data_IF_491602781030
#
_entry.id   IF_491602781030
#
_cell.length_a   1.000
_cell.length_b   1.000
_cell.length_c   1.000
_cell.angle_alpha   90.00
_cell.angle_beta   90.00
_cell.angle_gamma   90.00
#
_symmetry.space_group_name_H-M   'P 1'
#
loop_
_entity.id
_entity.type
_entity.pdbx_description
1 polymer ?
#
# COMPACT_ATOMS: atom_id res chain seq x y z
N UNK A 1 -36.07 11.06 0.46
CA UNK A 1 -35.25 12.61 -0.21
C UNK A 1 -35.88 13.61 1.15
N UNK A 2 -35.08 13.86 1.93
CA UNK A 2 -34.45 14.90 2.70
C UNK A 2 -33.44 14.88 3.76
N UNK A 3 -32.47 16.15 3.83
CA UNK A 3 -32.18 16.58 4.83
C UNK A 3 -30.91 15.75 4.90
N UNK A 4 -29.89 15.99 4.61
CA UNK A 4 -28.46 15.81 5.31
C UNK A 4 -28.29 17.33 5.98
N UNK A 5 -29.09 17.46 6.79
CA UNK A 5 -28.95 18.52 8.47
C UNK A 5 -27.24 18.69 8.84
N UNK A 6 -26.36 19.14 8.28
CA UNK A 6 -25.00 19.05 8.18
C UNK A 6 -25.42 20.77 9.08
N UNK A 7 -25.63 20.37 10.31
CA UNK A 7 -25.51 21.17 11.53
C UNK A 7 -24.38 21.61 11.50
N UNK A 8 -23.55 23.60 11.27
CA UNK A 8 -22.28 23.99 11.34
C UNK A 8 -21.59 23.22 12.10
N UNK A 9 -21.16 22.07 11.89
CA UNK A 9 -19.96 22.14 12.74
C UNK A 9 -18.67 22.04 12.13
N UNK A 10 -18.21 23.52 12.71
CA UNK A 10 -16.80 24.48 12.07
C UNK A 10 -16.31 23.89 10.43
N UNK A 11 -16.64 24.44 9.71
CA UNK A 11 -16.31 24.39 8.50
C UNK A 11 -15.23 24.24 7.82
N UNK A 12 -14.12 25.47 9.26
CA UNK A 12 -12.97 25.45 8.86
C UNK A 12 -12.28 24.43 9.81
N UNK A 13 -12.49 24.09 10.40
CA UNK A 13 -11.95 22.29 11.27
C UNK A 13 -11.86 21.61 9.44
N UNK A 14 -13.46 21.60 8.75
CA UNK A 14 -13.08 20.38 7.89
C UNK A 14 -12.53 20.99 6.71
N UNK A 15 -12.30 22.18 6.88
CA UNK A 15 -11.61 23.01 6.00
C UNK A 15 -10.33 22.70 5.59
N UNK A 16 -9.41 22.38 7.01
CA UNK A 16 -8.27 22.41 7.56
C UNK A 16 -7.98 21.21 7.33
N UNK A 17 -8.35 19.99 7.88
CA UNK A 17 -8.40 18.84 7.58
C UNK A 17 -8.03 18.75 5.93
N UNK A 18 -9.06 19.07 5.56
CA UNK A 18 -9.06 18.71 4.00
C UNK A 18 -7.64 19.68 3.10
N UNK A 19 -7.28 20.57 3.48
CA UNK A 19 -6.03 20.94 3.16
C UNK A 19 -4.63 20.23 3.96
N UNK A 20 -5.07 19.88 4.99
CA UNK A 20 -3.51 19.10 5.81
C UNK A 20 -3.76 17.63 4.75
N UNK A 21 -5.18 16.90 4.06
CA UNK A 21 -5.05 15.80 3.77
C UNK A 21 -4.56 15.82 2.03
N UNK A 22 -4.64 17.09 1.45
CA UNK A 22 -4.03 17.81 0.18
C UNK A 22 -3.01 17.55 0.36
N UNK A 23 -2.29 18.44 1.11
CA UNK A 23 -1.03 18.48 1.66
C UNK A 23 -0.17 17.23 1.57
N UNK A 24 -0.40 16.11 2.42
CA UNK A 24 -0.42 14.43 2.26
C UNK A 24 -0.17 14.18 0.92
N UNK A 25 -1.55 14.48 0.47
CA UNK A 25 -1.62 13.75 -0.86
C UNK A 25 -0.66 14.24 -2.05
N UNK A 26 0.02 15.67 -1.64
CA UNK A 26 1.08 15.93 -2.33
C UNK A 26 2.33 15.49 -2.82
N UNK A 27 2.53 15.42 -0.87
CA UNK A 27 3.84 14.93 -0.87
C UNK A 27 4.20 13.12 -1.18
N UNK A 28 3.10 12.43 -0.70
CA UNK A 28 3.21 11.16 -1.26
C UNK A 28 2.87 10.71 -3.05
N UNK A 29 2.25 11.63 -3.48
CA UNK A 29 2.40 11.61 -4.93
C UNK A 29 3.61 12.13 -5.55
N UNK A 30 4.29 13.00 -5.06
CA UNK A 30 5.51 13.67 -5.87
C UNK A 30 6.23 12.68 -6.23
N UNK A 31 7.20 11.72 -5.32
CA UNK A 31 7.69 10.59 -4.89
C UNK A 31 7.39 9.27 -5.93
N UNK A 32 6.44 8.96 -6.09
CA UNK A 32 5.36 8.38 -6.70
C UNK A 32 5.44 8.65 -8.31
N UNK A 33 5.61 9.96 -8.90
CA UNK A 33 5.44 10.65 -9.64
C UNK A 33 6.77 10.60 -10.55
N UNK A 34 7.72 11.04 -9.53
CA UNK A 34 9.38 11.08 -9.72
C UNK A 34 9.22 9.71 -10.28
N UNK A 35 9.17 8.31 -9.35
CA UNK A 35 9.68 7.08 -9.83
C UNK A 35 8.97 6.35 -11.31
N UNK A 36 7.86 7.35 -11.28
CA UNK A 36 7.27 6.69 -12.64
C UNK A 36 8.37 7.32 -14.19
N UNK A 37 8.21 8.81 -14.01
CA UNK A 37 9.03 9.74 -14.99
C UNK A 37 10.63 8.77 -15.36
N UNK A 38 11.19 8.14 -14.24
CA UNK A 38 12.86 7.59 -13.99
C UNK A 38 12.27 6.34 -14.52
N UNK A 39 11.20 5.59 -14.61
CA UNK A 39 10.96 3.88 -15.08
C UNK A 39 11.09 4.28 -16.76
N UNK A 40 10.13 5.09 -16.81
CA UNK A 40 10.70 5.55 -18.69
C UNK A 40 11.98 5.94 -19.32
N UNK A 41 13.23 6.55 -18.49
CA UNK A 41 13.79 7.12 -19.04
C UNK A 41 15.02 6.27 -19.28
N UNK A 42 15.79 6.12 -20.55
CA UNK A 42 16.94 4.68 -20.67
C UNK A 42 18.18 5.47 -19.37
N UNK A 43 18.30 3.91 -18.79
CA UNK A 43 19.57 4.19 -17.48
C UNK A 43 21.38 4.78 -18.10
N UNK A 44 21.43 4.64 -19.31
CA UNK A 44 22.51 5.22 -20.09
C UNK A 44 22.34 6.71 -19.96
N UNK A 45 21.60 7.33 -19.77
CA UNK A 45 21.16 8.79 -20.23
C UNK A 45 20.85 9.24 -18.77
N UNK A 46 21.49 8.66 -18.04
CA UNK A 46 21.18 9.37 -16.37
C UNK A 46 22.87 10.16 -15.87
N UNK A 47 23.28 11.22 -16.22
CA UNK A 47 23.91 11.65 -15.24
C UNK A 47 23.47 12.84 -14.42
N UNK A 48 23.35 12.79 -12.98
CA UNK A 48 23.40 14.08 -12.27
C UNK A 48 22.01 14.42 -12.37
N UNK A 49 21.48 14.54 -10.80
CA UNK A 49 21.40 15.15 -9.95
C UNK A 49 20.09 16.47 -10.69
N UNK A 50 19.51 16.23 -11.71
CA UNK A 50 18.21 17.06 -12.29
C UNK A 50 17.06 16.65 -12.26
N UNK A 51 16.22 17.63 -11.30
CA UNK A 51 14.57 16.99 -10.91
C UNK A 51 13.71 17.48 -12.05
N UNK A 52 13.44 15.64 -13.00
CA UNK A 52 12.82 16.19 -14.42
C UNK A 52 11.38 16.10 -13.62
N UNK A 53 10.64 16.93 -14.20
CA UNK A 53 9.01 17.08 -14.45
C UNK A 53 8.58 15.69 -15.05
N UNK A 54 9.01 15.86 -16.07
CA UNK A 54 8.70 15.19 -17.74
C UNK A 54 9.95 14.36 -18.05
N UNK A 55 9.88 13.48 -18.74
CA UNK A 55 10.72 12.42 -19.61
C UNK A 55 11.49 12.53 -20.60
N UNK A 56 12.57 12.86 -20.61
CA UNK A 56 13.32 13.34 -21.59
C UNK A 56 12.94 12.64 -23.10
N UNK A 57 13.47 11.01 -22.51
CA UNK A 57 13.07 9.97 -23.81
C UNK A 57 12.34 9.45 -23.78
N UNK A 58 11.30 9.07 -23.40
CA UNK A 58 10.45 7.38 -23.22
C UNK A 58 10.84 6.65 -23.90
N UNK A 59 11.38 5.80 -23.33
CA UNK A 59 12.12 3.98 -23.70
C UNK A 59 11.49 2.90 -22.86
N UNK A 60 11.49 2.13 -23.46
CA UNK A 60 10.71 0.83 -22.84
C UNK A 60 12.00 -0.12 -22.67
N UNK A 61 13.31 -0.25 -22.66
CA UNK A 61 14.29 -0.75 -22.43
C UNK A 61 14.55 -1.30 -21.28
N UNK A 62 14.18 -0.54 -20.21
CA UNK A 62 14.83 -0.88 -18.72
C UNK A 62 13.65 -1.68 -18.82
N UNK A 63 12.53 -1.63 -18.71
CA UNK A 63 11.45 -2.94 -18.64
C UNK A 63 12.03 -4.29 -19.03
N UNK A 64 12.34 -3.99 -20.38
CA UNK A 64 12.65 -5.23 -21.07
C UNK A 64 14.05 -5.73 -20.93
N UNK A 65 14.71 -4.94 -20.23
CA UNK A 65 15.97 -5.54 -18.90
C UNK A 65 15.83 -5.99 -17.61
N UNK A 66 14.72 -5.37 -17.31
CA UNK A 66 14.08 -6.11 -15.84
C UNK A 66 13.65 -7.64 -16.16
N UNK A 67 12.72 -7.55 -17.08
CA UNK A 67 12.64 -8.91 -17.52
C UNK A 67 12.75 -10.11 -18.38
N UNK A 68 14.13 -9.70 -18.82
CA UNK A 68 15.63 -10.45 -19.44
C UNK A 68 16.38 -10.71 -18.14
N UNK A 69 16.13 -10.16 -16.73
CA UNK A 69 17.10 -10.96 -15.55
C UNK A 69 16.28 -11.92 -15.28
N UNK A 70 16.75 -13.51 -15.35
CA UNK A 70 15.89 -14.17 -14.66
C UNK A 70 16.51 -14.31 -13.59
N UNK A 71 17.12 -13.77 -12.82
CA UNK A 71 17.27 -13.54 -11.35
C UNK A 71 16.34 -12.94 -10.61
N UNK A 72 15.29 -11.54 -11.63
CA UNK A 72 14.65 -10.61 -10.76
C UNK A 72 13.22 -11.48 -10.89
N UNK A 73 13.07 -12.16 -12.21
CA UNK A 73 11.60 -13.20 -12.24
C UNK A 73 11.11 -14.20 -10.79
N UNK A 74 12.49 -14.56 -11.10
CA UNK A 74 11.98 -15.89 -9.83
C UNK A 74 12.48 -15.04 -8.76
N UNK A 75 12.69 -14.10 -8.44
CA UNK A 75 12.81 -13.00 -7.09
C UNK A 75 10.76 -12.76 -6.64
N UNK A 76 10.85 -12.25 -7.85
CA UNK A 76 9.32 -11.76 -7.92
C UNK A 76 8.30 -13.40 -7.53
N UNK A 77 9.05 -14.06 -8.48
CA UNK A 77 7.82 -15.64 -8.36
C UNK A 77 7.82 -15.96 -6.67
N UNK A 78 8.85 -15.91 -5.87
CA UNK A 78 9.22 -16.52 -4.49
C UNK A 78 8.35 -15.72 -3.94
N UNK A 79 8.55 -14.14 -3.79
CA UNK A 79 7.68 -13.37 -2.95
C UNK A 79 6.59 -13.27 -3.20
N UNK A 80 5.68 -13.58 -4.62
CA UNK A 80 4.32 -13.89 -4.94
C UNK A 80 3.97 -14.99 -4.34
N UNK A 81 4.44 -16.02 -4.57
CA UNK A 81 3.84 -17.15 -3.71
C UNK A 81 4.49 -17.36 -2.29
N UNK A 82 5.16 -16.44 -1.65
CA UNK A 82 5.66 -16.25 -0.38
C UNK A 82 4.28 -15.34 0.49
N UNK A 83 3.70 -14.44 -0.43
CA UNK A 83 2.70 -13.92 0.25
C UNK A 83 1.52 -15.02 0.14
N UNK A 84 1.13 -15.38 -0.95
CA UNK A 84 0.16 -16.17 -1.32
C UNK A 84 -0.28 -16.96 -0.29
N UNK A 85 0.78 -18.30 0.09
CA UNK A 85 0.89 -18.58 0.63
C UNK A 85 0.93 -18.68 2.24
N UNK A 86 1.36 -17.43 2.73
CA UNK A 86 1.21 -16.78 4.25
C UNK A 86 0.36 -16.41 4.50
N UNK A 87 -0.37 -15.46 3.45
CA UNK A 87 -2.01 -14.73 3.90
C UNK A 87 -2.67 -15.67 4.02
N UNK A 88 -3.29 -17.06 2.49
CA UNK A 88 -4.34 -17.83 2.90
C UNK A 88 -4.27 -18.84 4.09
N UNK A 89 -2.91 -19.23 4.13
CA UNK A 89 -2.57 -19.93 6.05
C UNK A 89 -3.12 -19.16 6.69
N UNK A 90 -2.88 -17.75 7.35
CA UNK A 90 -2.91 -16.95 8.58
C UNK A 90 -4.27 -16.69 8.47
N UNK A 91 -4.74 -16.04 7.31
CA UNK A 91 -6.29 -16.26 7.33
C UNK A 91 -7.11 -17.72 7.83
N UNK A 92 -6.48 -18.52 7.28
CA UNK A 92 -7.25 -19.41 7.20
C UNK A 92 -7.32 -20.21 9.16
N UNK A 93 -6.10 -19.64 9.85
CA UNK A 93 -5.72 -20.60 11.10
C UNK A 93 -6.21 -19.04 12.01
N UNK A 94 -6.30 -17.87 11.45
CA UNK A 94 -6.77 -16.41 12.14
C UNK A 94 -8.67 -16.91 12.30
N UNK A 95 -9.30 -17.63 11.11
CA UNK A 95 -10.45 -18.02 10.76
C UNK A 95 -11.22 -18.80 12.29
N UNK A 96 -10.27 -19.67 12.06
CA UNK A 96 -10.29 -20.98 13.31
C UNK A 96 -10.28 -20.86 14.45
N UNK A 97 -9.46 -19.42 15.09
CA UNK A 97 -9.06 -19.19 16.50
C UNK A 97 -10.79 -18.44 16.73
N UNK A 98 -10.66 -17.39 15.55
CA UNK A 98 -12.14 -16.57 15.78
C UNK A 98 -13.17 -17.06 16.35
N UNK A 99 -13.47 -18.23 15.43
CA UNK A 99 -14.62 -18.94 15.29
C UNK A 99 -14.75 -19.75 16.56
N UNK A 100 -13.40 -20.44 17.11
CA UNK A 100 -13.78 -20.93 18.52
C UNK A 100 -13.64 -19.61 19.50
N UNK A 101 -13.51 -18.46 19.58
CA UNK A 101 -13.30 -17.56 20.42
C UNK A 101 -14.98 -17.22 20.21
N UNK A 102 -15.61 -16.96 19.49
CA UNK A 102 -17.29 -16.51 18.57
C UNK A 102 -17.75 -17.19 19.93
N UNK A 103 -17.66 -18.55 20.34
CA UNK A 103 -18.78 -19.28 20.84
C UNK A 103 -18.47 -19.03 22.50
N UNK A 104 -19.92 -18.63 23.04
CA UNK A 104 -19.53 -18.03 24.47
C UNK A 104 -19.41 -18.68 25.87
N UNK A 105 -19.56 -20.12 25.34
CA UNK A 105 -19.11 -21.48 26.27
C UNK A 105 -17.83 -21.68 26.45
N UNK A 106 -16.74 -20.96 25.88
CA UNK A 106 -15.48 -21.60 25.81
C UNK A 106 -14.72 -21.38 27.34
N UNK A 107 -14.41 -22.35 27.63
CA UNK A 107 -13.60 -22.69 29.06
C UNK A 107 -11.95 -21.96 28.87
N UNK A 108 -11.82 -20.77 29.44
CA UNK A 108 -10.78 -20.34 29.33
C UNK A 108 -10.97 -19.33 28.41
N UNK A 109 -11.95 -18.43 27.76
CA UNK A 109 -12.25 -17.24 26.73
C UNK A 109 -11.53 -16.21 27.22
N UNK A 110 -11.56 -16.02 28.88
CA UNK A 110 -11.17 -14.14 29.41
C UNK A 110 -9.56 -14.67 28.91
N UNK A 111 -9.14 -15.96 29.06
CA UNK A 111 -7.28 -16.14 29.10
C UNK A 111 -6.60 -15.82 27.63
N UNK A 112 -7.69 -16.44 27.04
CA UNK A 112 -7.30 -16.29 24.85
C UNK A 112 -7.59 -14.97 24.27
N UNK A 113 -8.78 -14.18 24.92
CA UNK A 113 -9.01 -12.98 24.38
C UNK A 113 -8.14 -12.20 24.90
N UNK A 114 -7.46 -11.58 26.43
CA UNK A 114 -6.31 -10.95 27.08
C UNK A 114 -5.09 -11.36 26.40
N UNK A 115 -4.91 -13.07 25.94
CA UNK A 115 -3.66 -13.16 25.42
C UNK A 115 -3.68 -12.44 23.90
N UNK A 116 -4.68 -12.04 22.82
CA UNK A 116 -4.71 -12.03 21.23
C UNK A 116 -4.98 -10.23 21.35
N UNK A 117 -5.82 -9.86 22.15
CA UNK A 117 -5.51 -8.15 22.73
C UNK A 117 -4.46 -7.82 22.97
N UNK A 118 -3.63 -8.18 23.77
CA UNK A 118 -2.15 -7.64 24.30
C UNK A 118 -1.10 -7.68 23.31
#
# INVERSE_FOLDING_TARGET
>A
MTAIGQKRRDDTFDTTINIIMLVVIFICLYPMWYVLCLSFTNNNIVPTSEIWFLPKAITLDNYRAVFSNNDLSKAFYVTLKRTLIGTVMSTFLNAFVAYGLSKKNLIGRKFFLTLILI
#
